data_IF_727138851787
#
_entry.id   IF_727138851787
#
_cell.length_a   1.000
_cell.length_b   1.000
_cell.length_c   1.000
_cell.angle_alpha   90.00
_cell.angle_beta   90.00
_cell.angle_gamma   90.00
#
_symmetry.space_group_name_H-M   'P 1'
#
loop_
_entity.id
_entity.type
_entity.pdbx_description
1 polymer ?
#
# COMPACT_ATOMS: atom_id res chain seq x y z
N UNK A 1 -17.06 -23.17 23.94
CA UNK A 1 -16.70 -22.14 22.61
C UNK A 1 -15.63 -20.84 22.62
N UNK A 2 -14.24 -21.34 22.63
CA UNK A 2 -12.95 -20.63 23.14
C UNK A 2 -12.79 -19.37 21.63
N UNK A 3 -13.22 -18.45 21.60
CA UNK A 3 -12.74 -17.92 20.61
C UNK A 3 -11.15 -17.15 20.21
N UNK A 4 -10.27 -18.07 19.43
CA UNK A 4 -8.83 -18.14 19.05
C UNK A 4 -9.15 -16.51 18.71
N UNK A 5 -8.22 -16.07 19.96
CA UNK A 5 -7.54 -14.60 19.54
C UNK A 5 -6.68 -14.63 18.87
N UNK A 6 -6.95 -14.05 17.45
CA UNK A 6 -6.22 -13.92 16.13
C UNK A 6 -4.77 -13.17 16.82
N UNK A 7 -3.76 -14.03 16.99
CA UNK A 7 -2.35 -13.07 17.12
C UNK A 7 -1.77 -12.51 16.18
N UNK A 8 -2.19 -11.31 16.44
CA UNK A 8 -0.94 -10.16 15.64
C UNK A 8 0.22 -10.53 15.82
N UNK A 9 0.70 -11.24 15.21
CA UNK A 9 2.20 -11.31 14.63
C UNK A 9 2.20 -10.17 14.11
N UNK A 10 2.70 -8.70 14.81
CA UNK A 10 3.55 -7.44 15.01
C UNK A 10 5.02 -7.79 14.18
N UNK A 11 4.65 -8.12 13.08
CA UNK A 11 6.45 -8.11 12.13
C UNK A 11 6.99 -6.69 12.77
N UNK A 12 7.72 -7.26 13.64
CA UNK A 12 8.99 -6.38 14.07
C UNK A 12 9.61 -5.83 13.20
N UNK A 13 8.98 -4.93 11.88
CA UNK A 13 9.60 -4.49 10.80
C UNK A 13 10.22 -3.03 11.22
N UNK A 14 10.80 -2.70 11.60
CA UNK A 14 11.23 -1.42 12.15
C UNK A 14 10.73 -0.18 10.80
N UNK A 15 9.13 0.49 11.00
CA UNK A 15 8.17 0.63 10.53
C UNK A 15 9.31 2.05 9.71
N UNK A 16 8.96 2.74 8.27
CA UNK A 16 10.02 3.17 7.54
C UNK A 16 9.28 4.01 6.75
N UNK A 17 10.36 5.21 5.94
CA UNK A 17 9.61 6.26 5.77
C UNK A 17 9.58 5.84 3.54
N UNK A 18 8.07 5.45 2.79
CA UNK A 18 8.44 5.41 1.26
C UNK A 18 7.28 5.21 1.24
N UNK A 19 7.42 4.37 -0.44
CA UNK A 19 6.33 3.68 -0.74
C UNK A 19 5.65 2.40 -0.80
N UNK A 20 4.52 2.60 -1.23
CA UNK A 20 4.47 0.43 -0.97
C UNK A 20 3.31 0.73 -2.14
N UNK A 21 3.12 -0.62 -2.82
CA UNK A 21 2.45 -1.11 -3.57
C UNK A 21 1.61 -1.96 -3.43
N UNK A 22 -0.02 -2.07 -3.15
CA UNK A 22 -1.21 -3.10 -3.57
C UNK A 22 -1.18 -3.88 -4.56
N UNK A 23 -0.78 -5.08 -5.02
CA UNK A 23 -0.88 -5.66 -6.15
C UNK A 23 -1.97 -6.39 -5.79
N UNK A 24 -3.21 -6.19 -6.37
CA UNK A 24 -4.65 -7.36 -6.46
C UNK A 24 -4.41 -8.37 -7.45
N UNK A 25 -3.76 -9.90 -6.91
CA UNK A 25 -3.68 -10.90 -7.92
C UNK A 25 -4.60 -11.38 -8.95
N UNK A 26 -5.80 -11.31 -8.25
CA UNK A 26 -7.15 -11.81 -9.42
C UNK A 26 -7.29 -10.81 -10.48
N UNK A 27 -7.77 -9.59 -10.08
CA UNK A 27 -7.84 -8.33 -11.13
C UNK A 27 -6.73 -7.68 -11.78
N UNK A 28 -5.49 -7.57 -11.29
CA UNK A 28 -4.25 -7.31 -11.53
C UNK A 28 -4.05 -5.42 -11.32
N UNK A 29 -5.18 -5.02 -10.77
CA UNK A 29 -5.15 -3.51 -10.19
C UNK A 29 -3.93 -3.70 -8.92
N UNK A 30 -3.42 -2.46 -9.19
CA UNK A 30 -2.08 -1.82 -8.17
C UNK A 30 -3.04 -0.19 -7.62
N UNK A 31 -2.51 -0.66 -6.15
CA UNK A 31 -2.62 0.63 -5.26
C UNK A 31 -1.39 0.93 -4.69
N UNK A 32 -0.81 2.12 -5.00
CA UNK A 32 0.01 2.67 -4.63
C UNK A 32 -0.02 3.71 -3.67
N UNK A 33 0.85 4.03 -2.72
CA UNK A 33 0.88 5.29 -1.47
C UNK A 33 1.85 5.52 -1.14
N UNK A 34 2.64 6.18 -0.65
CA UNK A 34 3.28 6.83 -0.09
C UNK A 34 3.31 7.33 1.77
N UNK A 35 3.87 6.91 2.87
CA UNK A 35 3.85 7.30 4.32
C UNK A 35 5.08 7.35 4.72
N UNK A 36 5.57 8.06 5.58
CA UNK A 36 6.23 8.01 6.70
C UNK A 36 6.61 6.55 7.72
N UNK A 37 5.15 5.94 7.73
CA UNK A 37 4.97 4.58 8.18
C UNK A 37 4.27 3.73 7.06
N UNK A 38 5.14 2.99 6.42
CA UNK A 38 4.56 2.42 5.08
C UNK A 38 4.08 1.27 5.95
N UNK A 39 4.68 0.18 6.88
CA UNK A 39 3.68 -0.91 7.63
C UNK A 39 2.75 -0.46 8.17
N UNK A 40 2.63 0.69 9.25
CA UNK A 40 1.25 0.68 9.47
C UNK A 40 0.17 1.24 8.36
N UNK A 41 0.78 2.09 7.71
CA UNK A 41 -0.32 2.40 6.67
C UNK A 41 -1.01 0.89 5.69
N UNK A 42 0.26 0.40 5.31
CA UNK A 42 -0.53 -1.13 4.91
C UNK A 42 -1.19 -1.76 5.49
N UNK A 43 -1.22 -1.99 7.03
CA UNK A 43 -2.58 -2.52 7.74
C UNK A 43 -3.42 -1.55 7.59
N UNK A 44 -3.45 0.05 7.73
CA UNK A 44 -4.69 0.71 8.04
C UNK A 44 -5.95 -0.04 6.35
N UNK A 45 -4.91 -0.41 5.32
CA UNK A 45 -6.06 -0.69 4.49
C UNK A 45 -6.21 -1.63 4.60
N UNK A 46 -5.63 -2.72 5.29
CA UNK A 46 -6.18 -4.36 5.38
C UNK A 46 -7.60 -4.12 6.44
N UNK A 47 -7.22 -2.97 6.93
CA UNK A 47 -8.04 -2.89 8.35
C UNK A 47 -9.27 -2.08 8.08
N UNK A 48 -9.26 -1.70 7.12
CA UNK A 48 -10.36 -0.54 6.31
C UNK A 48 -10.27 0.77 6.43
N UNK A 49 -9.07 1.08 6.80
CA UNK A 49 -8.74 3.02 7.03
C UNK A 49 -8.03 3.09 6.11
N UNK A 50 -7.99 3.12 4.97
CA UNK A 50 -7.89 3.06 3.40
C UNK A 50 -8.12 3.18 2.35
N UNK A 51 -7.89 2.30 1.55
CA UNK A 51 -8.65 3.08 0.19
C UNK A 51 -9.87 1.85 0.27
N UNK A 52 -11.02 2.62 0.16
CA UNK A 52 -12.16 0.99 -0.09
C UNK A 52 -12.63 -0.06 -0.89
N UNK A 53 -12.18 0.15 -1.42
CA UNK A 53 -12.41 -0.37 -3.20
C UNK A 53 -11.25 -1.55 -2.43
N UNK A 54 -9.67 -1.47 -2.21
CA UNK A 54 -8.63 -2.46 -1.93
C UNK A 54 -9.38 -3.27 -0.42
N UNK A 55 -9.71 -2.20 0.06
CA UNK A 55 -10.28 -3.37 1.56
C UNK A 55 -11.29 -3.98 1.05
N UNK A 56 -12.47 -3.66 0.46
CA UNK A 56 -13.51 -4.60 0.06
C UNK A 56 -13.14 -5.62 -1.00
N UNK A 57 -12.16 -5.42 -1.69
CA UNK A 57 -11.41 -6.56 -2.40
C UNK A 57 -10.87 -7.50 -1.57
N UNK A 58 -10.00 -7.31 -1.02
CA UNK A 58 -9.13 -7.95 0.08
C UNK A 58 -10.02 -9.05 1.23
N UNK A 59 -11.80 -8.19 1.89
CA UNK A 59 -12.66 -8.66 2.14
C UNK A 59 -13.55 -10.06 1.03
N UNK A 60 -13.29 -9.64 0.34
CA UNK A 60 -13.76 -10.49 -0.55
C UNK A 60 -12.99 -11.75 -1.11
N UNK A 61 -11.46 -11.80 -0.24
CA UNK A 61 -11.12 -13.25 -0.51
C UNK A 61 -9.86 -12.80 -1.80
N UNK A 62 -9.74 -11.56 -2.15
CA UNK A 62 -8.69 -11.64 -3.29
C UNK A 62 -7.14 -11.16 -2.47
N UNK A 63 -6.14 -12.24 -2.94
CA UNK A 63 -4.92 -12.25 -2.54
C UNK A 63 -4.12 -10.48 -2.91
N UNK A 64 -3.36 -10.14 -2.42
CA UNK A 64 -2.42 -8.80 -2.74
C UNK A 64 -1.33 -8.84 -2.07
N UNK A 65 -0.28 -9.00 -3.31
CA UNK A 65 0.90 -8.42 -3.17
C UNK A 65 1.24 -7.42 -2.30
N UNK A 66 2.28 -6.76 -0.93
CA UNK A 66 2.47 -5.74 -1.04
C UNK A 66 4.26 -5.90 -1.24
N UNK A 67 4.24 -4.64 -2.33
CA UNK A 67 6.05 -4.57 -2.48
C UNK A 67 6.26 -3.32 -1.68
N UNK A 68 7.32 -3.26 -0.98
CA UNK A 68 7.53 -1.68 -0.43
C UNK A 68 9.42 -0.93 -1.06
N UNK A 69 8.96 -0.20 -1.10
CA UNK A 69 10.73 0.91 -1.64
C UNK A 69 10.43 2.11 -0.61
N UNK A 70 11.45 1.57 0.47
CA UNK A 70 12.02 2.91 1.24
C UNK A 70 12.77 3.96 0.24
N UNK A 71 12.27 4.84 0.98
CA UNK A 71 12.73 6.54 0.65
C UNK A 71 14.25 6.63 0.51
N UNK A 72 14.75 6.06 2.01
CA UNK A 72 16.38 6.17 2.15
C UNK A 72 17.31 5.09 0.86
N UNK A 73 17.79 6.00 0.67
CA UNK A 73 18.61 4.80 -1.26
C UNK A 73 17.92 5.01 -2.11
N UNK A 74 16.63 5.62 -2.15
CA UNK A 74 15.70 5.22 -3.66
C UNK A 74 16.21 6.79 -4.54
N UNK A 75 16.97 7.70 -3.69
CA UNK A 75 17.97 9.12 -4.72
C UNK A 75 16.53 9.47 -5.44
N UNK A 76 15.43 9.71 -4.55
CA UNK A 76 14.91 10.59 -4.97
C UNK A 76 14.77 12.01 -3.97
N UNK A 77 14.34 13.24 -4.41
CA UNK A 77 14.03 14.16 -3.42
C UNK A 77 13.12 14.85 -2.73
N UNK A 78 11.84 13.62 -2.95
CA UNK A 78 11.04 14.00 -1.79
C UNK A 78 10.20 12.57 -2.10
N UNK A 79 9.52 11.93 -1.17
CA UNK A 79 8.01 10.87 -1.26
C UNK A 79 7.14 11.18 -2.36
N UNK A 80 7.16 12.20 -2.55
CA UNK A 80 6.08 13.41 -3.35
C UNK A 80 6.41 12.32 -4.87
N UNK A 81 7.76 12.93 -5.65
CA UNK A 81 8.41 12.48 -6.11
C UNK A 81 8.59 10.75 -6.70
N UNK A 82 8.68 10.28 -5.60
CA UNK A 82 9.15 8.59 -5.58
C UNK A 82 7.65 8.25 -5.92
N UNK A 83 6.68 8.40 -5.07
CA UNK A 83 5.46 7.97 -5.26
C UNK A 83 4.61 8.23 -6.71
N UNK A 84 4.60 9.19 -7.36
CA UNK A 84 4.58 9.83 -9.09
C UNK A 84 5.02 8.76 -9.38
N UNK A 85 5.74 8.35 -9.54
CA UNK A 85 7.01 7.66 -10.82
C UNK A 85 6.35 6.28 -10.19
N UNK A 86 6.27 6.05 -8.93
CA UNK A 86 6.00 4.39 -8.98
C UNK A 86 4.64 4.05 -9.40
N UNK A 87 3.50 5.27 -9.02
CA UNK A 87 2.12 5.19 -9.55
C UNK A 87 2.03 5.12 -11.17
N UNK A 88 2.82 5.93 -11.61
CA UNK A 88 3.08 5.70 -13.53
C UNK A 88 3.75 4.31 -13.57
N UNK A 89 4.42 3.62 -12.76
CA UNK A 89 5.24 2.90 -13.61
C UNK A 89 4.21 1.30 -12.95
N UNK A 90 3.47 1.55 -11.91
CA UNK A 90 2.54 0.54 -11.90
C UNK A 90 1.27 0.46 -12.13
N UNK A 91 0.90 1.51 -13.15
CA UNK A 91 -0.78 2.27 -13.84
C UNK A 91 -1.66 2.42 -12.47
N UNK A 92 -0.95 2.64 -11.37
CA UNK A 92 -1.91 2.62 -10.22
C UNK A 92 -3.48 3.63 -10.47
N UNK A 93 -3.09 4.80 -11.52
CA UNK A 93 -4.11 5.91 -11.77
C UNK A 93 -4.85 5.34 -13.03
N UNK A 94 -4.13 4.53 -13.82
CA UNK A 94 -5.15 4.29 -15.12
C UNK A 94 -5.39 3.29 -15.47
N UNK A 95 -5.57 2.06 -14.88
CA UNK A 95 -5.69 0.70 -14.32
C UNK A 95 -5.35 0.39 -12.80
N UNK A 96 -5.75 1.00 -11.96
CA UNK A 96 -5.41 0.76 -10.28
C UNK A 96 -6.28 1.11 -9.50
N UNK A 97 -6.11 1.16 -8.80
CA UNK A 97 -7.36 1.96 -7.16
C UNK A 97 -7.09 3.44 -6.74
N UNK A 98 -5.64 4.06 -7.16
CA UNK A 98 -5.61 5.17 -7.27
C UNK A 98 -6.47 6.17 -7.74
N UNK A 99 -7.00 7.06 -7.22
CA UNK A 99 -8.21 8.19 -7.62
C UNK A 99 -6.86 9.44 -8.21
N UNK A 100 -5.93 9.59 -8.10
CA UNK A 100 -4.93 10.75 -8.43
C UNK A 100 -3.86 9.85 -8.63
N UNK A 101 -3.10 11.09 -9.74
CA UNK A 101 -1.45 10.55 -9.84
C UNK A 101 -0.31 11.08 -8.88
N UNK A 102 -0.93 11.02 -7.83
CA UNK A 102 0.09 10.82 -6.63
C UNK A 102 -0.19 13.10 -6.48
N UNK A 103 0.30 12.84 -4.96
CA UNK A 103 0.39 14.58 -4.18
C UNK A 103 1.33 15.11 -5.08
N UNK A 104 0.19 16.36 -5.59
CA UNK A 104 1.06 17.72 -5.77
C UNK A 104 1.46 18.46 -4.52
N UNK A 105 3.11 18.61 -4.62
CA UNK A 105 3.43 19.07 -3.26
C UNK A 105 3.47 20.49 -3.24
#
# INVERSE_FOLDING_TARGET
MTVKKFERRRVHCTDFSGVYVLHNCKNKKNYVGQSQRVMKRVNDHLTGHGCRDVYRDYKNGDKFYIHTIPFKGSGYRSLNALERDNIAKYSGYTRGYNKTKGNIG
#
